data_IF_195430512813
#
_entry.id   IF_195430512813
#
_cell.length_a   1.000
_cell.length_b   1.000
_cell.length_c   1.000
_cell.angle_alpha   90.00
_cell.angle_beta   90.00
_cell.angle_gamma   90.00
#
_symmetry.space_group_name_H-M   'P 1'
#
loop_
_entity.id
_entity.type
_entity.pdbx_description
1 polymer ?
#
# COMPACT_ATOMS: atom_id res chain seq x y z
N UNK A 1 8.14 7.78 -9.35
CA UNK A 1 7.02 7.49 -9.02
C UNK A 1 6.76 5.99 -9.46
N UNK A 2 6.55 5.16 -8.75
CA UNK A 2 6.64 3.91 -9.13
C UNK A 2 5.63 2.89 -8.22
N UNK A 3 4.96 1.98 -9.12
CA UNK A 3 3.11 1.39 -9.18
C UNK A 3 2.91 -0.19 -9.06
N UNK A 4 2.27 -0.67 -8.36
CA UNK A 4 1.93 -1.71 -8.73
C UNK A 4 0.32 -1.95 -8.79
N UNK A 5 0.02 -3.45 -9.79
CA UNK A 5 -1.18 -3.26 -10.11
C UNK A 5 -1.37 -4.78 -10.00
N UNK A 6 -2.73 -4.99 -9.75
CA UNK A 6 -3.21 -6.74 -9.60
C UNK A 6 -4.43 -6.50 -8.66
N UNK A 7 -4.92 -8.01 -9.21
CA UNK A 7 -6.11 -8.23 -8.71
C UNK A 7 -6.04 -9.62 -7.76
N UNK A 8 -7.27 -9.29 -6.42
CA UNK A 8 -6.73 -10.57 -4.98
C UNK A 8 -6.99 -9.40 -3.99
N UNK A 9 -6.79 -10.38 -3.01
CA UNK A 9 -6.27 -9.14 -1.90
C UNK A 9 -5.38 -9.09 -0.89
N UNK A 10 -4.15 -9.37 -2.16
CA UNK A 10 -2.90 -8.87 -1.63
C UNK A 10 -2.30 -8.44 -2.96
N UNK A 11 -1.30 -7.72 -2.46
CA UNK A 11 -0.94 -7.45 -3.51
C UNK A 11 0.77 -6.60 -2.87
N UNK A 12 1.78 -7.39 -2.97
CA UNK A 12 3.31 -7.53 -2.99
C UNK A 12 4.09 -6.62 -3.50
N UNK A 13 4.71 -5.57 -3.25
CA UNK A 13 5.71 -4.47 -4.33
C UNK A 13 7.21 -5.15 -3.30
N UNK A 14 8.13 -5.12 -4.12
CA UNK A 14 9.55 -5.26 -3.66
C UNK A 14 10.31 -4.54 -4.18
N UNK A 15 11.11 -3.85 -2.69
CA UNK A 15 12.15 -2.67 -3.70
C UNK A 15 13.50 -3.37 -4.10
N UNK A 16 14.44 -2.53 -5.08
CA UNK A 16 15.58 -3.17 -5.73
C UNK A 16 16.30 -2.97 -4.08
N UNK A 17 16.18 -1.98 -3.79
CA UNK A 17 17.04 -0.76 -2.43
C UNK A 17 15.99 -0.92 -1.65
N UNK A 18 16.73 -0.43 0.11
CA UNK A 18 15.96 0.11 1.39
C UNK A 18 15.18 1.51 0.32
N UNK A 19 14.24 1.58 0.47
CA UNK A 19 13.39 3.09 0.36
C UNK A 19 12.48 3.74 1.25
N UNK A 20 12.47 4.63 1.98
CA UNK A 20 12.36 5.80 2.79
C UNK A 20 11.06 6.12 1.67
N UNK A 21 10.03 5.77 2.45
CA UNK A 21 8.62 6.12 2.35
C UNK A 21 7.61 7.58 3.26
N UNK A 22 6.79 7.99 3.31
CA UNK A 22 6.23 8.40 3.97
C UNK A 22 4.57 8.89 3.28
N UNK A 23 4.34 8.34 2.18
CA UNK A 23 3.17 8.12 1.55
C UNK A 23 2.97 7.01 1.07
N UNK A 24 1.51 6.36 0.74
CA UNK A 24 0.60 5.70 -0.32
C UNK A 24 -0.08 5.79 -0.96
N UNK A 25 -0.32 5.60 -2.27
CA UNK A 25 -1.85 5.85 -2.76
C UNK A 25 -2.22 4.66 -3.28
N UNK A 26 -3.53 4.31 -2.89
CA UNK A 26 -3.85 3.00 -3.22
C UNK A 26 -5.38 3.60 -4.32
N UNK A 27 -5.65 3.09 -5.51
CA UNK A 27 -6.85 3.26 -6.21
C UNK A 27 -7.82 1.83 -6.60
N UNK A 28 -8.71 2.27 -6.91
CA UNK A 28 -9.62 0.63 -7.19
C UNK A 28 -9.98 1.11 -8.80
N UNK A 29 -10.14 0.14 -9.68
CA UNK A 29 -10.42 0.28 -10.61
C UNK A 29 -12.25 0.65 -10.62
N UNK A 30 -12.56 1.42 -10.70
CA UNK A 30 -14.10 2.53 -10.47
C UNK A 30 -15.12 1.72 -11.24
N UNK A 31 -14.55 1.08 -13.05
CA UNK A 31 -15.25 0.60 -13.22
C UNK A 31 -16.02 -0.74 -12.99
N UNK A 32 -15.76 -1.33 -12.29
CA UNK A 32 -16.33 -2.54 -11.16
C UNK A 32 -16.75 -2.03 -10.08
N UNK A 33 -16.68 -1.22 -9.90
CA UNK A 33 -17.18 -0.40 -8.19
C UNK A 33 -16.49 -0.41 -7.78
N UNK A 34 -16.92 0.18 -5.82
CA UNK A 34 -16.07 0.61 -4.94
C UNK A 34 -15.69 -1.09 -4.09
N UNK A 35 -14.86 -1.76 -4.02
CA UNK A 35 -15.23 -3.11 -3.52
C UNK A 35 -14.39 -3.32 -1.92
N UNK A 36 -13.35 -2.46 -1.90
CA UNK A 36 -12.61 -2.53 -1.04
C UNK A 36 -13.07 -1.74 0.37
N UNK A 37 -13.27 -2.66 1.26
CA UNK A 37 -14.05 -1.96 2.58
C UNK A 37 -13.70 -2.45 3.76
N UNK A 38 -12.66 -2.73 3.37
CA UNK A 38 -11.15 -2.85 4.51
C UNK A 38 -10.03 -2.94 4.19
N UNK A 39 -8.76 -2.52 4.53
CA UNK A 39 -7.45 -2.95 4.46
C UNK A 39 -6.23 -2.26 5.26
N UNK A 40 -5.04 -3.29 4.68
CA UNK A 40 -3.85 -2.67 5.52
C UNK A 40 -2.80 -2.36 4.39
N UNK A 41 -1.88 -1.48 5.09
CA UNK A 41 -0.71 -1.36 4.07
C UNK A 41 0.56 -1.82 5.27
N UNK A 42 1.28 -2.81 4.96
CA UNK A 42 2.66 -3.01 6.04
C UNK A 42 3.72 -2.81 5.13
N UNK A 43 4.54 -2.62 5.87
CA UNK A 43 5.91 -2.27 5.31
C UNK A 43 6.75 -3.31 5.90
N UNK A 44 7.95 -3.57 4.59
CA UNK A 44 8.92 -4.84 5.00
C UNK A 44 9.63 -4.01 5.94
N UNK A 45 9.90 -3.61 7.19
CA UNK A 45 10.90 -2.92 7.62
C UNK A 45 11.97 -3.93 8.86
N UNK A 46 13.44 -3.85 8.57
CA UNK A 46 14.44 -4.99 9.17
C UNK A 46 14.11 -6.12 8.90
N UNK A 47 13.47 -6.51 7.69
CA UNK A 47 12.77 -7.80 7.65
C UNK A 47 11.39 -8.38 7.97
N UNK A 48 11.45 -7.90 8.79
CA UNK A 48 9.45 -7.78 9.50
C UNK A 48 8.64 -7.41 8.64
N UNK A 49 7.12 -7.92 8.36
CA UNK A 49 6.11 -6.78 8.06
C UNK A 49 5.45 -5.81 9.81
N UNK A 50 6.25 -4.52 8.90
CA UNK A 50 4.95 -3.93 9.75
C UNK A 50 3.68 -2.84 9.60
N UNK A 51 2.40 -3.05 10.55
CA UNK A 51 1.38 -2.32 9.99
C UNK A 51 1.98 -0.67 9.78
N UNK A 52 2.05 0.13 8.74
CA UNK A 52 2.40 1.56 8.34
C UNK A 52 0.87 2.25 8.15
N UNK A 53 -0.34 1.71 7.98
CA UNK A 53 -1.29 2.54 8.10
C UNK A 53 -2.64 1.30 7.63
N UNK A 54 -3.99 2.02 8.14
CA UNK A 54 -5.27 0.78 7.79
C UNK A 54 -6.11 2.12 7.40
N UNK A 55 -6.94 1.23 6.84
CA UNK A 55 -8.57 1.83 6.10
C UNK A 55 -9.66 1.26 5.60
N UNK A 56 -10.49 2.00 5.17
CA UNK A 56 -11.85 0.85 5.35
C UNK A 56 -12.17 1.31 3.77
N UNK A 57 -12.94 2.54 3.32
CA UNK A 57 -12.98 2.19 1.55
C UNK A 57 -12.08 3.05 1.19
N UNK A 58 -11.39 2.46 -0.26
CA UNK A 58 -10.43 3.48 -0.80
C UNK A 58 -11.09 5.21 -1.76
N UNK A 59 -12.60 4.27 -2.27
CA UNK A 59 -13.04 4.93 -3.58
C UNK A 59 -12.58 5.08 -4.56
N UNK A 60 -12.23 6.24 -5.45
CA UNK A 60 -11.35 6.10 -6.52
C UNK A 60 -10.05 6.39 -6.30
N UNK A 61 -9.63 6.89 -5.58
CA UNK A 61 -8.11 7.29 -4.78
C UNK A 61 -8.37 7.75 -3.67
N UNK A 62 -7.09 6.94 -3.43
CA UNK A 62 -6.37 6.89 -0.84
C UNK A 62 -5.38 7.56 -1.21
N UNK A 63 -4.87 8.83 -0.42
CA UNK A 63 -3.71 8.95 -0.11
C UNK A 63 -3.52 9.05 0.98
N UNK A 64 -2.49 7.97 1.44
CA UNK A 64 -2.14 8.27 3.06
C UNK A 64 -1.13 8.44 3.83
N UNK A 65 -0.76 9.61 4.53
CA UNK A 65 0.22 9.62 5.14
C UNK A 65 0.67 9.08 6.29
N UNK A 66 2.26 8.75 6.11
CA UNK A 66 2.55 8.64 7.95
C UNK A 66 3.90 8.50 8.00
N UNK A 67 4.53 8.32 9.46
CA UNK A 67 6.24 8.62 9.66
C UNK A 67 6.77 8.06 8.57
N UNK A 68 7.68 8.59 8.10
CA UNK A 68 8.66 8.11 7.79
C UNK A 68 9.48 7.33 8.19
N UNK A 69 9.56 6.16 7.20
CA UNK A 69 9.81 4.70 7.11
C UNK A 69 10.49 3.82 6.21
N UNK A 70 12.32 3.52 6.68
CA UNK A 70 12.17 2.42 5.37
C UNK A 70 12.34 1.15 5.04
N UNK A 71 11.86 0.80 4.09
CA UNK A 71 11.28 -0.65 4.19
C UNK A 71 12.27 -1.09 2.61
N UNK A 72 12.06 -2.46 2.81
CA UNK A 72 12.63 -3.43 1.21
C UNK A 72 11.09 -3.64 0.55
N UNK A 73 10.04 -3.23 1.11
CA UNK A 73 8.49 -3.85 0.74
C UNK A 73 7.28 -3.17 0.99
N UNK A 74 6.49 -3.76 0.07
CA UNK A 74 5.01 -3.15 0.56
C UNK A 74 4.10 -4.45 0.33
N UNK A 75 3.43 -4.04 1.07
CA UNK A 75 1.61 -5.40 0.98
C UNK A 75 0.79 -4.82 1.41
#
# INVERSE_FOLDING_TARGET
MAETKGLGYELIWKFDMPTTINHIMIMEDIQYGELIRKYKVEGKVNGEWRILTEGESVEHKRIQKFDKVEVRGIR
#
